data_IF_097175336307
#
_entry.id   IF_097175336307
#
_cell.length_a   1.000
_cell.length_b   1.000
_cell.length_c   1.000
_cell.angle_alpha   90.00
_cell.angle_beta   90.00
_cell.angle_gamma   90.00
#
_symmetry.space_group_name_H-M   'P 1'
#
loop_
_entity.id
_entity.type
_entity.pdbx_description
1 polymer ?
#
# COMPACT_ATOMS: atom_id res chain seq x y z
N UNK A 1 16.17 1.98 -20.77
CA UNK A 1 15.41 2.01 -19.91
C UNK A 1 16.38 2.49 -18.96
N UNK A 2 15.91 3.62 -18.09
CA UNK A 2 16.15 4.45 -17.40
C UNK A 2 16.18 3.33 -15.78
N UNK A 3 16.84 3.44 -15.02
CA UNK A 3 16.24 3.04 -13.64
C UNK A 3 17.86 3.48 -12.70
N UNK A 4 17.19 3.56 -11.72
CA UNK A 4 18.50 3.91 -9.87
C UNK A 4 19.39 2.91 -9.74
N UNK A 5 20.63 2.98 -9.95
CA UNK A 5 20.96 1.51 -9.48
C UNK A 5 21.34 1.93 -7.97
N UNK A 6 21.21 0.90 -7.09
CA UNK A 6 21.98 0.79 -5.34
C UNK A 6 22.20 -0.38 -5.29
N UNK A 7 23.87 -0.61 -4.76
CA UNK A 7 24.66 -1.39 -4.86
C UNK A 7 24.61 -1.79 -2.59
N UNK A 8 24.39 -2.68 -2.55
CA UNK A 8 24.32 -3.06 -1.09
C UNK A 8 24.76 -4.40 -0.81
N UNK A 9 25.28 -4.96 0.63
CA UNK A 9 25.69 -6.57 0.76
C UNK A 9 24.33 -7.13 0.74
N UNK A 10 23.98 -7.95 -0.26
CA UNK A 10 23.14 -8.39 -0.63
C UNK A 10 23.57 -9.40 -1.47
N UNK A 11 22.97 -10.89 -1.76
CA UNK A 11 23.20 -11.63 -2.27
C UNK A 11 22.48 -12.44 -3.62
N UNK A 12 21.21 -11.49 -4.19
CA UNK A 12 20.53 -11.64 -5.15
C UNK A 12 20.01 -9.96 -6.02
N UNK A 13 20.18 -9.84 -7.24
CA UNK A 13 19.61 -8.75 -7.85
C UNK A 13 17.82 -8.90 -7.48
N UNK A 14 17.29 -7.75 -7.23
CA UNK A 14 15.78 -7.12 -7.31
C UNK A 14 15.58 -5.73 -7.75
N UNK A 15 14.47 -5.77 -8.72
CA UNK A 15 13.50 -4.45 -9.35
C UNK A 15 12.74 -3.95 -8.66
N UNK A 16 12.23 -3.01 -8.07
CA UNK A 16 11.06 -2.38 -7.78
C UNK A 16 10.67 -1.44 -8.41
N UNK A 17 9.55 -0.91 -8.75
CA UNK A 17 9.06 0.63 -9.37
C UNK A 17 8.51 1.37 -8.20
N UNK A 18 8.23 2.34 -7.98
CA UNK A 18 8.07 3.27 -7.05
C UNK A 18 7.66 4.82 -7.11
N UNK A 19 6.56 4.98 -7.78
CA UNK A 19 6.53 6.62 -8.37
C UNK A 19 7.33 6.39 -9.39
N UNK A 20 6.90 5.54 -10.54
CA UNK A 20 7.51 6.24 -11.52
C UNK A 20 8.76 5.63 -12.03
N UNK A 21 9.65 5.52 -11.11
CA UNK A 21 10.68 5.37 -10.86
C UNK A 21 11.67 3.92 -10.83
N UNK A 22 11.96 3.17 -11.94
CA UNK A 22 12.46 1.86 -11.57
C UNK A 22 13.69 1.93 -10.54
N UNK A 23 14.11 1.08 -9.38
CA UNK A 23 15.06 0.95 -8.68
C UNK A 23 15.38 -0.25 -9.35
N UNK A 24 16.68 -0.60 -9.37
CA UNK A 24 17.63 -2.00 -9.33
C UNK A 24 18.38 -1.90 -8.00
N UNK A 25 18.43 -3.18 -7.17
CA UNK A 25 19.49 -3.58 -6.03
C UNK A 25 20.04 -4.34 -6.41
N UNK A 26 21.13 -4.47 -6.43
CA UNK A 26 22.31 -5.45 -6.61
C UNK A 26 23.85 -5.32 -5.66
N UNK A 27 24.13 -6.79 -5.39
CA UNK A 27 25.74 -7.39 -4.72
C UNK A 27 26.44 -6.30 -5.16
N UNK A 28 27.15 -6.00 -4.26
CA UNK A 28 28.66 -4.89 -4.47
C UNK A 28 29.44 -5.84 -5.33
N UNK A 29 30.08 -5.68 -6.49
CA UNK A 29 30.94 -6.65 -7.76
C UNK A 29 30.40 -7.17 -8.29
N UNK A 30 28.88 -7.19 -8.82
CA UNK A 30 28.00 -7.68 -9.80
C UNK A 30 28.61 -7.10 -11.38
N UNK A 31 28.89 -8.00 -12.35
CA UNK A 31 28.80 -7.10 -13.53
C UNK A 31 28.19 -6.70 -14.02
N UNK A 32 27.79 -5.46 -14.87
CA UNK A 32 26.71 -4.72 -15.66
C UNK A 32 26.20 -5.43 -16.71
N UNK A 33 27.07 -6.76 -17.20
CA UNK A 33 26.17 -7.72 -18.59
C UNK A 33 25.22 -8.61 -17.20
N UNK A 34 25.56 -8.65 -16.43
CA UNK A 34 24.54 -9.73 -15.16
C UNK A 34 22.91 -8.74 -14.79
N UNK A 35 23.41 -7.42 -14.54
CA UNK A 35 22.04 -6.75 -14.56
C UNK A 35 21.49 -6.57 -15.55
N UNK A 36 21.82 -6.45 -16.56
CA UNK A 36 20.86 -6.44 -18.23
C UNK A 36 20.51 -7.23 -18.53
N UNK A 37 21.08 -8.31 -18.15
CA UNK A 37 20.10 -9.87 -18.53
C UNK A 37 19.08 -9.73 -17.55
N UNK A 38 19.34 -9.03 -16.19
CA UNK A 38 18.85 -9.49 -15.07
C UNK A 38 17.21 -8.72 -15.95
N UNK A 39 17.31 -7.43 -16.23
CA UNK A 39 16.30 -6.27 -16.63
C UNK A 39 15.72 -6.81 -17.87
N UNK A 40 16.43 -7.66 -18.99
CA UNK A 40 15.92 -8.09 -19.85
C UNK A 40 14.81 -9.22 -19.99
N UNK A 41 15.59 -9.92 -18.62
CA UNK A 41 14.31 -11.36 -18.12
C UNK A 41 13.53 -10.92 -17.49
N UNK A 42 13.25 -9.67 -17.03
CA UNK A 42 12.20 -8.95 -16.54
C UNK A 42 11.33 -8.01 -17.08
N UNK A 43 11.84 -7.81 -18.04
CA UNK A 43 11.11 -6.54 -18.83
C UNK A 43 9.74 -6.33 -18.97
N UNK A 44 8.64 -7.29 -19.20
CA UNK A 44 7.52 -7.15 -19.29
C UNK A 44 7.09 -6.82 -18.11
N UNK A 45 7.49 -7.56 -16.89
CA UNK A 45 6.80 -7.28 -15.36
C UNK A 45 7.26 -6.05 -14.85
N UNK A 46 9.00 -5.14 -15.28
CA UNK A 46 9.01 -4.15 -15.29
C UNK A 46 8.04 -3.05 -16.18
N UNK A 47 8.12 -2.92 -17.34
CA UNK A 47 7.06 -2.60 -18.34
C UNK A 47 5.60 -2.40 -17.29
N UNK A 48 4.52 -3.42 -17.05
CA UNK A 48 3.15 -3.57 -16.40
C UNK A 48 3.60 -2.53 -15.42
N UNK A 49 4.63 -2.25 -14.61
CA UNK A 49 4.86 -1.72 -13.25
C UNK A 49 4.72 -0.41 -13.16
N UNK A 50 5.99 -0.50 -14.31
CA UNK A 50 6.04 1.49 -15.09
C UNK A 50 4.47 2.56 -15.46
N UNK A 51 4.04 1.16 -16.10
CA UNK A 51 2.84 1.83 -16.67
C UNK A 51 1.68 2.12 -15.59
N UNK A 52 1.47 1.06 -14.71
CA UNK A 52 0.40 1.34 -13.87
C UNK A 52 0.77 2.49 -12.52
N UNK A 53 1.79 2.42 -12.29
CA UNK A 53 3.10 3.51 -11.62
C UNK A 53 2.67 5.34 -12.62
N UNK A 54 3.20 4.80 -13.66
CA UNK A 54 2.17 6.03 -14.43
C UNK A 54 1.00 6.56 -14.37
N UNK A 55 0.39 5.50 -14.63
CA UNK A 55 -1.47 5.45 -14.66
C UNK A 55 -1.58 6.12 -12.93
N UNK A 56 -0.78 5.89 -12.47
CA UNK A 56 -1.94 6.22 -10.77
C UNK A 56 -1.26 7.73 -10.52
N UNK A 57 0.18 8.02 -11.22
CA UNK A 57 0.71 9.18 -10.95
C UNK A 57 -0.36 10.57 -11.55
N UNK A 58 -0.56 9.67 -12.81
CA UNK A 58 -1.80 10.78 -13.66
C UNK A 58 -3.42 10.78 -13.29
N UNK A 59 -3.63 9.78 -12.18
CA UNK A 59 -4.43 9.87 -11.48
C UNK A 59 -4.64 10.67 -10.50
N UNK A 60 -3.35 11.05 -9.97
CA UNK A 60 -3.50 11.65 -8.68
C UNK A 60 -3.02 13.58 -9.29
N UNK A 61 -2.36 13.32 -9.98
CA UNK A 61 -2.15 14.89 -10.50
C UNK A 61 -3.19 15.45 -11.60
N UNK A 62 -4.50 15.10 -11.70
CA UNK A 62 -5.29 15.59 -12.26
C UNK A 62 -5.85 16.04 -11.05
N UNK A 63 -6.21 15.73 -9.73
CA UNK A 63 -7.39 16.37 -8.86
C UNK A 63 -6.44 17.89 -8.69
N UNK A 64 -7.70 18.76 -8.62
CA UNK A 64 -7.50 20.02 -8.48
C UNK A 64 -7.32 19.98 -6.47
N UNK A 65 -6.98 21.24 -6.06
CA UNK A 65 -7.01 21.48 -4.34
C UNK A 65 -8.44 20.91 -3.54
N UNK A 66 -9.31 21.64 -4.71
CA UNK A 66 -10.70 21.40 -4.12
C UNK A 66 -11.02 19.79 -4.39
N UNK A 67 -10.80 18.90 -4.96
CA UNK A 67 -11.23 18.03 -4.92
C UNK A 67 -10.25 16.80 -4.08
N UNK A 68 -9.32 17.58 -3.68
CA UNK A 68 -8.37 16.80 -2.50
C UNK A 68 -9.00 17.17 -1.05
N UNK A 69 -9.48 18.38 -0.63
CA UNK A 69 -10.28 18.94 0.19
C UNK A 69 -11.61 17.85 0.53
N UNK A 70 -12.20 17.92 -0.63
CA UNK A 70 -13.15 16.88 -0.44
C UNK A 70 -12.88 15.69 -0.42
N UNK A 71 -12.17 14.66 -0.98
CA UNK A 71 -11.56 13.59 -0.70
C UNK A 71 -11.66 13.75 0.52
N UNK A 72 -10.82 14.21 1.06
CA UNK A 72 -10.54 14.48 3.19
C UNK A 72 -11.26 14.42 3.84
N UNK A 73 -12.23 15.29 3.28
CA UNK A 73 -13.49 15.11 4.28
C UNK A 73 -14.56 14.06 4.05
N UNK A 74 -14.34 13.04 2.81
CA UNK A 74 -15.07 11.77 2.69
C UNK A 74 -14.60 11.04 3.13
N UNK A 75 -13.15 10.47 3.12
CA UNK A 75 -11.95 9.92 4.15
C UNK A 75 -12.87 9.75 5.38
N UNK A 76 -12.57 11.23 5.76
CA UNK A 76 -12.86 11.20 7.47
C UNK A 76 -14.11 10.58 7.84
N UNK A 77 -15.12 11.13 6.95
CA UNK A 77 -16.97 10.10 7.59
C UNK A 77 -16.80 9.20 6.98
N UNK A 78 -16.42 8.62 6.05
CA UNK A 78 -15.86 6.96 5.43
C UNK A 78 -15.27 6.11 6.45
N UNK A 79 -14.16 6.54 6.83
CA UNK A 79 -13.21 5.99 7.06
C UNK A 79 -13.62 5.82 8.57
N UNK A 80 -13.85 6.68 9.13
CA UNK A 80 -14.52 6.63 10.82
C UNK A 80 -15.19 5.90 10.81
N UNK A 81 -16.68 5.81 10.50
CA UNK A 81 -18.08 4.68 10.50
C UNK A 81 -17.65 3.39 10.33
N UNK A 82 -16.48 3.38 9.66
CA UNK A 82 -16.31 2.26 8.99
C UNK A 82 -15.30 1.35 9.79
N UNK A 83 -14.20 1.91 10.34
CA UNK A 83 -13.12 1.63 11.59
C UNK A 83 -13.82 1.19 12.66
N UNK A 84 -15.44 2.44 12.93
CA UNK A 84 -16.07 1.95 14.34
C UNK A 84 -17.26 0.79 13.87
N UNK A 85 -17.30 0.32 12.79
CA UNK A 85 -18.14 -0.85 12.29
C UNK A 85 -17.30 -2.11 12.32
N UNK A 86 -16.14 -2.41 11.60
CA UNK A 86 -15.24 -3.37 12.01
C UNK A 86 -14.41 -3.21 13.56
N UNK A 87 -14.57 -2.19 14.21
CA UNK A 87 -13.99 -2.40 15.71
C UNK A 87 -15.04 -2.95 16.43
N UNK A 88 -16.55 -2.44 15.98
CA UNK A 88 -17.65 -3.30 16.89
C UNK A 88 -17.38 -5.30 16.81
N UNK A 89 -16.96 -5.20 15.29
CA UNK A 89 -17.38 -6.64 14.78
C UNK A 89 -16.19 -7.28 15.37
N UNK A 90 -14.63 -6.82 15.78
CA UNK A 90 -13.23 -8.00 16.38
C UNK A 90 -13.96 -7.34 18.13
N UNK A 91 -14.33 -6.34 18.21
CA UNK A 91 -14.34 -6.37 19.71
C UNK A 91 -13.09 -5.61 20.47
N UNK A 92 -12.27 -4.35 19.18
CA UNK A 92 -11.55 -4.00 19.61
C UNK A 92 -11.92 -2.63 19.81
N UNK A 93 -10.86 -1.81 20.87
CA UNK A 93 -10.96 -0.20 21.15
C UNK A 93 -9.85 0.32 20.64
N UNK A 94 -9.62 1.13 19.67
CA UNK A 94 -8.87 2.00 18.93
C UNK A 94 -8.91 3.30 19.63
N UNK A 95 -7.61 4.22 19.54
CA UNK A 95 -7.56 5.30 19.45
C UNK A 95 -7.81 6.67 18.40
N UNK A 96 -7.12 7.54 17.80
CA UNK A 96 -7.51 8.25 17.12
C UNK A 96 -7.50 8.01 15.69
N UNK A 97 -8.40 8.52 14.94
CA UNK A 97 -8.08 8.57 13.69
C UNK A 97 -7.72 9.43 13.00
N UNK A 98 -6.55 9.24 12.35
CA UNK A 98 -6.30 10.81 11.35
C UNK A 98 -6.46 10.77 10.01
N UNK A 99 -6.46 11.37 9.18
CA UNK A 99 -6.41 11.36 8.09
C UNK A 99 -5.11 11.91 6.99
N UNK A 100 -4.66 11.31 6.51
CA UNK A 100 -3.01 12.07 5.98
C UNK A 100 -2.88 11.75 4.12
N UNK A 101 -2.08 12.39 4.09
CA UNK A 101 -1.67 12.84 2.72
C UNK A 101 -0.71 11.50 1.99
N UNK A 102 -0.52 10.42 2.36
CA UNK A 102 0.68 9.78 2.27
C UNK A 102 0.84 9.30 1.13
N UNK A 103 1.84 9.08 0.53
CA UNK A 103 1.65 8.84 -1.24
C UNK A 103 2.07 7.24 -1.17
N UNK A 104 2.19 6.69 -0.29
CA UNK A 104 3.18 5.21 -0.18
C UNK A 104 2.54 4.25 0.57
N UNK A 105 1.46 4.27 1.30
CA UNK A 105 0.78 3.91 2.17
C UNK A 105 -0.66 3.87 2.09
N UNK A 106 -2.32 3.42 2.73
CA UNK A 106 -2.68 3.70 2.58
C UNK A 106 -3.40 3.90 4.07
N UNK A 107 -3.15 2.89 4.98
CA UNK A 107 -3.17 2.88 6.78
C UNK A 107 -1.63 2.75 7.12
N UNK A 108 -2.04 3.17 8.80
CA UNK A 108 -0.84 2.27 9.67
C UNK A 108 -1.62 2.74 10.68
N UNK A 109 -1.11 1.57 11.50
CA UNK A 109 -1.42 1.29 13.42
C UNK A 109 -0.19 1.73 13.84
N UNK A 110 -0.44 2.58 14.62
CA UNK A 110 0.69 2.42 16.06
C UNK A 110 0.65 1.92 17.11
N UNK A 111 1.55 1.38 17.90
CA UNK A 111 1.57 0.41 19.27
C UNK A 111 0.28 1.17 20.62
N UNK A 112 0.26 2.48 20.55
CA UNK A 112 -0.67 3.08 21.07
C UNK A 112 -2.35 3.23 20.60
N UNK A 113 -2.48 2.28 19.24
CA UNK A 113 -3.74 2.33 18.94
C UNK A 113 -4.51 3.02 18.01
N UNK A 114 -3.58 4.43 17.71
CA UNK A 114 -3.76 5.30 16.87
C UNK A 114 -3.86 4.86 15.25
N UNK A 115 -5.00 5.23 14.48
CA UNK A 115 -5.13 4.80 13.57
C UNK A 115 -4.87 6.06 12.33
N UNK A 116 -4.35 5.67 11.20
CA UNK A 116 -3.92 6.82 10.30
C UNK A 116 -4.52 6.55 8.79
N UNK A 117 -5.31 6.98 7.96
CA UNK A 117 -5.62 6.01 6.55
C UNK A 117 -5.23 7.31 5.90
N UNK A 118 -5.00 7.21 4.57
CA UNK A 118 -4.39 8.12 3.94
C UNK A 118 -5.76 8.50 2.47
N UNK A 119 -6.43 9.72 2.43
CA UNK A 119 -7.26 9.88 1.61
C UNK A 119 -7.59 9.69 0.44
N UNK A 120 -6.04 8.85 0.25
CA UNK A 120 -6.19 8.40 -1.78
C UNK A 120 -6.93 6.60 -1.69
N UNK A 121 -7.07 6.97 -0.71
CA UNK A 121 -7.67 5.38 -0.36
C UNK A 121 -8.96 5.66 -0.70
N UNK A 122 -9.79 7.01 -0.67
CA UNK A 122 -11.13 7.05 -1.58
C UNK A 122 -10.93 6.59 -3.11
N UNK A 123 -10.16 6.53 -3.42
CA UNK A 123 -9.93 6.44 -5.06
C UNK A 123 -10.07 4.89 -5.86
N UNK A 124 -10.30 4.06 -4.54
CA UNK A 124 -10.25 2.90 -4.61
C UNK A 124 -11.47 2.05 -4.11
N UNK A 125 -12.16 0.85 -4.97
CA UNK A 125 -13.14 0.61 -4.37
C UNK A 125 -13.32 0.26 -3.21
N UNK A 126 -15.00 0.46 -2.33
CA UNK A 126 -15.60 0.18 -1.38
C UNK A 126 -14.80 -0.89 -0.98
N UNK A 127 -14.67 -2.37 -1.62
CA UNK A 127 -14.03 -3.56 -1.08
C UNK A 127 -12.90 -3.33 -0.58
N UNK A 128 -12.21 -2.88 -0.90
CA UNK A 128 -10.82 -2.28 -1.24
C UNK A 128 -10.46 -1.66 -0.01
N UNK A 129 -11.17 -0.70 0.19
CA UNK A 129 -11.31 0.54 1.45
C UNK A 129 -11.27 -0.42 2.55
N UNK A 130 -12.70 -1.12 2.59
CA UNK A 130 -12.78 -2.07 4.26
C UNK A 130 -11.50 -2.68 4.31
N UNK A 131 -10.88 -3.08 3.48
CA UNK A 131 -9.61 -4.14 3.34
C UNK A 131 -9.16 -3.62 4.18
N UNK A 132 -9.06 -1.89 3.93
CA UNK A 132 -7.64 -1.32 4.75
C UNK A 132 -7.71 -1.15 5.99
N UNK A 133 -9.27 -1.07 5.90
CA UNK A 133 -9.67 -0.66 7.33
C UNK A 133 -9.39 -1.89 8.61
N UNK A 134 -9.55 -3.17 8.10
CA UNK A 134 -9.60 -4.30 8.92
C UNK A 134 -8.40 -4.55 8.83
N UNK A 135 -7.35 -4.09 8.15
CA UNK A 135 -6.11 -4.85 8.01
C UNK A 135 -5.67 -3.47 9.17
N UNK A 136 -5.34 -2.82 9.52
CA UNK A 136 -5.33 -1.27 10.47
C UNK A 136 -5.84 -2.13 11.52
N UNK A 137 -7.34 -2.47 12.06
CA UNK A 137 -7.46 -3.17 13.37
C UNK A 137 -6.76 -4.16 13.42
N UNK A 138 -6.40 -5.12 12.60
CA UNK A 138 -6.23 -6.46 12.93
C UNK A 138 -4.25 -5.91 13.76
N UNK A 139 -3.95 -5.18 13.29
CA UNK A 139 -2.28 -4.60 13.99
C UNK A 139 -2.76 -3.87 15.78
N UNK A 140 -4.36 -3.88 15.53
CA UNK A 140 -3.96 -3.62 17.05
C UNK A 140 -4.16 -5.08 18.28
N UNK A 141 -4.43 -6.40 17.33
CA UNK A 141 -3.91 -7.12 18.33
C UNK A 141 -2.54 -7.84 17.72
N UNK A 142 -2.12 -8.09 16.48
CA UNK A 142 -0.81 -8.46 15.99
C UNK A 142 -0.07 -7.35 15.21
N UNK A 143 1.04 -6.94 15.79
CA UNK A 143 1.79 -6.01 14.90
C UNK A 143 2.35 -5.89 13.46
N UNK A 144 3.33 -7.58 13.43
CA UNK A 144 3.49 -8.10 12.31
C UNK A 144 2.95 -8.79 11.42
N UNK A 145 2.61 -8.24 9.95
CA UNK A 145 2.25 -9.71 8.93
C UNK A 145 2.11 -10.71 8.93
N UNK A 146 2.17 -11.95 10.28
CA UNK A 146 2.77 -13.29 10.43
C UNK A 146 1.67 -13.88 9.64
N UNK A 147 1.13 -15.26 9.72
CA UNK A 147 0.12 -15.91 9.77
C UNK A 147 -0.88 -15.45 10.74
N UNK A 148 -0.76 -15.53 11.74
CA UNK A 148 -1.75 -15.19 13.33
C UNK A 148 -2.80 -13.71 12.63
N UNK A 149 -1.86 -12.79 12.04
CA UNK A 149 -2.47 -11.53 11.48
C UNK A 149 -3.65 -11.81 10.37
N UNK A 150 -2.97 -12.84 9.55
CA UNK A 150 -4.02 -12.96 7.80
C UNK A 150 -5.41 -13.73 8.72
N UNK A 151 -4.79 -14.44 9.84
CA UNK A 151 -6.13 -15.06 10.24
C UNK A 151 -7.24 -14.38 11.13
N UNK A 152 -6.66 -13.04 11.59
CA UNK A 152 -7.37 -12.27 12.08
C UNK A 152 -8.00 -11.44 10.97
N UNK A 153 -7.62 -11.41 9.93
CA UNK A 153 -8.19 -10.82 9.15
C UNK A 153 -9.40 -11.51 8.24
N UNK A 154 -8.92 -12.94 7.82
CA UNK A 154 -9.67 -14.18 7.32
C UNK A 154 -11.09 -14.63 7.79
N UNK A 155 -10.77 -14.15 9.65
CA UNK A 155 -12.16 -14.35 10.49
C UNK A 155 -13.49 -13.39 10.05
N UNK A 156 -13.12 -12.19 9.95
CA UNK A 156 -13.66 -10.94 9.70
C UNK A 156 -13.96 -10.35 8.23
N UNK A 157 -13.21 -11.40 7.25
CA UNK A 157 -13.16 -10.50 6.01
C UNK A 157 -12.54 -12.03 5.12
N UNK A 158 -13.55 -13.25 4.89
CA UNK A 158 -12.99 -14.35 4.28
C UNK A 158 -12.54 -13.96 2.97
N UNK A 159 -12.61 -12.95 2.08
CA UNK A 159 -12.31 -12.37 0.65
C UNK A 159 -11.51 -11.95 0.66
N UNK A 160 -10.57 -11.36 2.01
CA UNK A 160 -10.04 -10.02 1.93
C UNK A 160 -8.51 -10.23 0.83
N UNK A 161 -8.14 -11.31 0.38
CA UNK A 161 -7.41 -11.37 -0.47
C UNK A 161 -7.87 -10.95 -1.95
N UNK A 162 -9.01 -11.05 -2.66
CA UNK A 162 -9.53 -10.59 -3.76
C UNK A 162 -9.68 -9.27 -3.00
N UNK A 163 -10.02 -8.56 -2.02
CA UNK A 163 -10.33 -7.42 -1.83
C UNK A 163 -8.88 -7.01 -2.02
N UNK A 164 -7.93 -6.79 -1.62
CA UNK A 164 -6.28 -6.88 -1.21
C UNK A 164 -5.93 -6.47 -2.76
N UNK A 165 -6.34 -7.36 -3.79
CA UNK A 165 -5.84 -7.24 -5.00
C UNK A 165 -6.43 -5.63 -6.22
N UNK A 166 -7.84 -5.36 -5.05
CA UNK A 166 -8.52 -4.63 -5.83
C UNK A 166 -7.39 -3.04 -5.12
N UNK A 167 -6.45 -3.15 -4.82
CA UNK A 167 -5.37 -1.83 -4.38
C UNK A 167 -4.54 -1.98 -5.22
N UNK A 168 -3.99 -2.73 -6.33
CA UNK A 168 -3.34 -2.65 -7.34
C UNK A 168 -3.30 -1.57 -8.36
#
# INVERSE_FOLDING_TARGET
MEYKLIYSNRKSISASVKGGVLTVRAPRGIGKSVIDDFLKKHSAWIDEHLEASRKKEERFSSLSDADIADLKRSARAYLSLKTEYYANIMGLKYGRITITSAKTRFGSCSSGGNISYSWRLMLYPEPAREYVVVHELAHLVEMNHSGRFYKIIESVMPDYKQRKQMLK
#
